data_IF_587213805847
#
_entry.id   IF_587213805847
#
_cell.length_a   1.000
_cell.length_b   1.000
_cell.length_c   1.000
_cell.angle_alpha   90.00
_cell.angle_beta   90.00
_cell.angle_gamma   90.00
#
_symmetry.space_group_name_H-M   'P 1'
#
loop_
_entity.id
_entity.type
_entity.pdbx_description
1 polymer ?
#
# COMPACT_ATOMS: atom_id res chain seq x y z
N UNK A 1 13.03 12.64 -14.09
CA UNK A 1 13.34 11.59 -13.65
C UNK A 1 12.59 10.68 -14.41
N UNK A 2 12.08 9.80 -14.99
CA UNK A 2 11.15 8.78 -15.47
C UNK A 2 11.04 8.02 -14.48
N UNK A 3 9.62 7.23 -14.06
CA UNK A 3 9.47 6.26 -13.05
C UNK A 3 8.75 5.29 -13.85
N UNK A 4 9.12 4.19 -13.43
CA UNK A 4 7.95 3.02 -14.28
C UNK A 4 7.97 2.16 -13.17
N UNK A 5 6.63 1.98 -13.34
CA UNK A 5 5.59 0.96 -12.46
C UNK A 5 5.57 -0.30 -12.79
N UNK A 6 5.66 -1.31 -12.67
CA UNK A 6 5.99 -2.77 -13.15
C UNK A 6 5.42 -3.61 -12.01
N UNK A 7 5.17 -5.07 -12.48
CA UNK A 7 4.56 -6.25 -11.78
C UNK A 7 5.83 -6.43 -10.95
N UNK A 8 5.43 -7.06 -9.79
CA UNK A 8 6.77 -7.77 -8.62
C UNK A 8 7.62 -8.81 -9.09
N UNK A 9 8.68 -8.80 -9.01
CA UNK A 9 9.01 -10.33 -9.30
C UNK A 9 9.56 -11.25 -7.72
N UNK A 10 10.37 -11.87 -7.75
CA UNK A 10 10.51 -12.49 -6.71
C UNK A 10 11.81 -12.13 -6.35
N UNK A 11 12.64 -11.99 -7.22
CA UNK A 11 14.51 -11.07 -7.02
C UNK A 11 13.91 -10.08 -6.19
N UNK A 12 12.98 -9.41 -6.30
CA UNK A 12 12.75 -7.91 -5.86
C UNK A 12 12.27 -7.65 -3.92
N UNK A 13 12.33 -8.93 -3.41
CA UNK A 13 11.41 -8.88 -2.29
C UNK A 13 12.57 -8.56 -1.14
N UNK A 14 13.87 -8.68 -1.53
CA UNK A 14 14.36 -8.37 -0.27
C UNK A 14 14.72 -6.41 -0.52
N UNK A 15 14.65 -6.27 -1.20
CA UNK A 15 14.35 -4.42 -1.62
C UNK A 15 13.32 -3.99 -1.11
N UNK A 16 12.03 -4.87 -1.56
CA UNK A 16 11.06 -4.52 -0.47
C UNK A 16 10.88 -4.65 0.54
N UNK A 17 11.45 -5.18 1.26
CA UNK A 17 11.19 -5.83 2.93
C UNK A 17 12.07 -4.69 3.31
N UNK A 18 13.42 -4.32 3.00
CA UNK A 18 14.17 -3.28 3.38
C UNK A 18 13.87 -1.50 3.45
N UNK A 19 12.54 -1.65 2.20
CA UNK A 19 11.74 -0.46 2.17
C UNK A 19 11.28 -0.15 3.19
N UNK A 20 10.27 -1.67 3.51
CA UNK A 20 9.10 -1.31 4.60
C UNK A 20 9.68 -1.00 5.82
N UNK A 21 10.89 -2.12 6.40
CA UNK A 21 12.14 -1.27 7.23
C UNK A 21 12.35 -0.25 7.71
N UNK A 22 12.35 1.13 6.40
CA UNK A 22 12.87 1.92 6.47
C UNK A 22 11.63 3.32 6.17
N UNK A 23 10.41 2.54 6.26
CA UNK A 23 9.21 3.30 5.91
C UNK A 23 8.45 2.98 7.31
N UNK A 24 8.49 2.63 8.29
CA UNK A 24 7.47 1.87 9.44
C UNK A 24 8.38 1.39 10.70
N UNK A 25 7.77 2.12 11.89
CA UNK A 25 8.51 1.92 12.90
C UNK A 25 8.80 0.35 13.14
N UNK A 26 9.50 0.04 14.29
CA UNK A 26 9.72 -1.16 14.71
C UNK A 26 8.77 -1.56 14.96
N UNK A 27 8.26 -3.18 15.12
CA UNK A 27 6.44 -3.52 15.47
C UNK A 27 5.76 -3.11 14.46
N UNK A 28 5.72 -2.24 13.49
CA UNK A 28 4.32 -1.70 12.58
C UNK A 28 4.92 -1.97 11.64
N UNK A 29 6.29 -2.20 11.37
CA UNK A 29 6.96 -2.79 9.75
C UNK A 29 6.51 -4.33 10.09
N UNK A 30 6.22 -4.87 8.75
CA UNK A 30 6.89 -6.29 8.26
C UNK A 30 7.46 -7.13 9.01
N UNK A 31 7.72 -8.48 9.22
CA UNK A 31 8.67 -9.28 9.40
C UNK A 31 8.80 -9.94 7.90
N UNK A 32 9.85 -10.31 7.61
CA UNK A 32 10.08 -11.21 6.46
C UNK A 32 9.19 -12.30 5.91
N UNK A 33 8.52 -13.03 7.38
CA UNK A 33 7.32 -13.96 6.71
C UNK A 33 6.11 -13.25 6.67
N UNK A 34 5.71 -12.29 6.89
CA UNK A 34 4.81 -11.30 6.84
C UNK A 34 3.94 -10.60 5.58
N UNK A 35 5.28 -9.88 5.20
CA UNK A 35 5.81 -9.35 3.87
C UNK A 35 5.26 -10.62 2.87
N UNK A 36 6.08 -11.82 3.04
CA UNK A 36 6.22 -13.10 1.82
C UNK A 36 4.71 -13.39 1.78
N UNK A 37 3.99 -13.51 3.22
CA UNK A 37 2.72 -13.95 3.11
C UNK A 37 1.90 -13.08 2.19
N UNK A 38 2.23 -11.98 2.60
CA UNK A 38 1.00 -11.04 1.85
C UNK A 38 1.47 -10.61 0.27
N UNK A 39 2.68 -11.03 0.02
CA UNK A 39 2.43 -10.97 -1.53
C UNK A 39 2.25 -11.84 -2.14
N UNK A 40 2.42 -13.42 -1.14
CA UNK A 40 1.95 -14.48 -2.00
C UNK A 40 0.65 -14.66 -2.23
N UNK A 41 -0.48 -13.81 -1.55
CA UNK A 41 -1.50 -13.85 -1.40
C UNK A 41 -2.42 -14.24 -2.99
N UNK A 42 -3.21 -15.48 -3.39
CA UNK A 42 -3.45 -15.44 -4.60
C UNK A 42 -4.73 -14.92 -5.54
N UNK A 43 -5.30 -14.27 -4.90
CA UNK A 43 -5.95 -12.71 -5.19
C UNK A 43 -5.87 -11.54 -5.18
N UNK A 44 -4.29 -11.74 -4.72
CA UNK A 44 -3.67 -10.30 -4.91
C UNK A 44 -2.55 -9.94 -5.91
N UNK A 45 -2.05 -8.55 -5.89
CA UNK A 45 -0.84 -8.08 -6.55
C UNK A 45 -0.04 -7.17 -5.79
N UNK A 46 1.20 -7.52 -6.44
CA UNK A 46 2.19 -6.51 -6.00
C UNK A 46 2.75 -5.44 -7.48
N UNK A 47 2.89 -3.98 -7.08
CA UNK A 47 3.47 -3.11 -8.09
C UNK A 47 4.66 -2.82 -7.24
N UNK A 48 5.60 -2.38 -8.15
CA UNK A 48 6.64 -2.20 -7.63
C UNK A 48 7.30 -0.47 -8.31
N UNK A 49 8.06 0.15 -8.20
CA UNK A 49 8.06 1.58 -8.59
C UNK A 49 10.06 1.39 -8.71
N UNK A 50 9.92 1.72 -10.48
CA UNK A 50 11.37 1.91 -10.39
C UNK A 50 11.73 3.42 -10.99
N UNK A 51 13.06 3.90 -10.36
CA UNK A 51 13.94 4.80 -10.89
C UNK A 51 14.80 4.38 -11.02
N UNK A 52 15.54 4.97 -13.01
CA UNK A 52 16.94 4.58 -12.95
C UNK A 52 17.68 2.69 -12.33
N UNK A 53 16.66 2.05 -12.82
CA UNK A 53 16.83 0.60 -12.21
C UNK A 53 16.86 0.41 -10.97
N UNK A 54 16.61 1.22 -10.57
CA UNK A 54 16.59 0.88 -8.83
C UNK A 54 14.90 0.74 -7.90
N UNK A 55 14.87 -0.01 -7.46
CA UNK A 55 13.35 0.02 -6.65
C UNK A 55 12.66 1.25 -5.31
N UNK A 56 12.26 1.89 -5.70
CA UNK A 56 12.42 3.50 -4.79
C UNK A 56 10.72 3.40 -3.77
N UNK A 57 10.35 2.44 -4.36
CA UNK A 57 8.45 2.23 -4.06
C UNK A 57 7.90 0.70 -4.27
N UNK A 58 6.53 0.84 -3.18
CA UNK A 58 5.60 -0.53 -4.21
C UNK A 58 4.31 -0.56 -3.05
N UNK A 59 3.47 -1.28 -3.56
CA UNK A 59 2.40 -1.44 -2.87
C UNK A 59 1.81 -2.81 -2.83
N UNK A 60 1.21 -3.27 -2.08
CA UNK A 60 0.74 -4.81 -2.03
C UNK A 60 -0.58 -4.66 -1.73
N UNK A 61 -1.58 -5.53 -2.56
CA UNK A 61 -2.84 -4.94 -3.06
C UNK A 61 -3.15 -6.96 -2.58
N UNK A 62 -4.09 -7.13 -1.69
CA UNK A 62 -4.78 -8.36 -1.72
C UNK A 62 -6.55 -8.01 -2.20
N UNK A 63 -7.59 -8.91 -2.35
CA UNK A 63 -9.03 -8.96 -2.72
C UNK A 63 -9.69 -9.63 -2.73
N UNK A 64 -10.85 -9.81 -2.10
CA UNK A 64 -11.81 -11.08 -2.03
C UNK A 64 -12.55 -10.79 -3.32
N UNK A 65 -13.70 -11.93 -2.92
CA UNK A 65 -14.43 -12.19 -4.38
C UNK A 65 -15.45 -11.72 -4.75
N UNK A 66 -15.86 -11.14 -3.33
CA UNK A 66 -17.02 -10.16 -3.22
C UNK A 66 -16.59 -8.54 -4.54
N UNK A 67 -15.58 -8.31 -4.31
CA UNK A 67 -15.55 -7.05 -5.24
C UNK A 67 -15.07 -5.62 -4.43
N UNK A 68 -14.63 -6.69 -3.47
CA UNK A 68 -13.24 -5.50 -2.33
C UNK A 68 -11.86 -5.81 -2.51
N UNK A 69 -11.05 -4.86 -3.01
CA UNK A 69 -9.62 -4.54 -2.89
C UNK A 69 -9.44 -3.95 -1.28
N UNK A 70 -7.96 -4.51 -0.96
CA UNK A 70 -7.31 -4.00 0.52
C UNK A 70 -5.67 -3.68 -0.20
N UNK A 71 -5.46 -2.39 0.00
CA UNK A 71 -4.46 -1.96 -0.10
C UNK A 71 -3.35 -2.52 1.31
N UNK A 72 -2.40 -3.64 1.58
CA UNK A 72 -1.77 -4.12 2.31
C UNK A 72 -1.05 -3.07 2.85
N UNK A 73 0.11 -2.85 2.18
CA UNK A 73 0.70 -1.65 2.70
C UNK A 73 1.16 -0.68 1.39
N UNK A 74 1.34 0.55 1.45
CA UNK A 74 2.03 1.72 0.01
C UNK A 74 2.98 2.09 0.68
N UNK A 75 4.26 1.69 0.09
CA UNK A 75 5.72 1.85 0.51
C UNK A 75 6.55 3.11 0.02
N UNK A 76 7.32 4.11 -0.10
CA UNK A 76 7.83 4.99 -0.64
C UNK A 76 9.26 5.36 -0.19
N UNK A 77 10.25 5.28 -0.36
CA UNK A 77 11.87 5.33 0.14
C UNK A 77 11.40 6.87 0.39
N UNK A 78 11.81 7.29 1.70
CA UNK A 78 11.96 8.86 2.29
C UNK A 78 12.66 9.66 0.76
N UNK A 79 13.66 9.53 0.29
CA UNK A 79 14.24 10.12 -0.89
C UNK A 79 13.66 10.20 -2.34
N UNK A 80 12.23 9.40 -1.96
CA UNK A 80 11.37 9.37 -3.28
C UNK A 80 10.39 9.68 -3.19
N UNK A 81 9.86 10.36 -1.55
CA UNK A 81 8.86 10.97 -1.47
C UNK A 81 8.31 12.31 -2.08
N UNK A 82 7.04 13.08 -1.87
CA UNK A 82 7.03 14.42 -2.70
C UNK A 82 7.45 14.35 -4.10
N UNK A 83 7.23 13.61 -4.81
CA UNK A 83 7.67 13.02 -6.31
C UNK A 83 6.86 12.59 -7.15
N UNK A 84 5.40 12.59 -6.36
CA UNK A 84 4.44 11.70 -6.71
C UNK A 84 4.12 9.97 -7.18
N UNK A 85 5.43 9.53 -6.74
CA UNK A 85 5.40 7.77 -6.77
C UNK A 85 4.42 7.31 -5.92
N UNK A 86 4.14 8.03 -4.68
CA UNK A 86 3.15 7.39 -4.12
C UNK A 86 1.24 7.12 -4.68
N UNK A 87 1.15 8.17 -5.70
CA UNK A 87 0.59 8.57 -6.12
C UNK A 87 -0.10 7.68 -7.95
N UNK A 88 1.46 7.55 -8.01
CA UNK A 88 1.34 6.74 -9.53
C UNK A 88 1.12 5.44 -9.01
N UNK A 89 1.62 4.84 -7.65
CA UNK A 89 1.49 3.31 -7.26
C UNK A 89 -0.22 3.31 -6.68
N UNK A 90 -0.55 4.20 -6.30
CA UNK A 90 -2.01 4.13 -5.68
C UNK A 90 -3.43 4.37 -6.80
N UNK A 91 -2.15 5.26 -7.84
CA UNK A 91 -3.36 4.87 -9.42
C UNK A 91 -2.86 3.66 -10.06
N UNK A 92 -2.24 3.01 -10.14
CA UNK A 92 -2.00 1.91 -10.82
C UNK A 92 -3.08 0.53 -9.91
N UNK A 93 -2.55 0.64 -8.88
CA UNK A 93 -3.78 0.00 -8.00
C UNK A 93 -4.61 -0.62 -8.33
N UNK A 94 -5.40 1.00 -7.74
CA UNK A 94 -6.94 1.11 -8.19
C UNK A 94 -7.11 0.96 -9.51
N UNK A 95 -6.74 1.30 -10.84
CA UNK A 95 -7.26 0.77 -12.09
C UNK A 95 -7.07 -0.86 -12.19
N UNK A 96 -5.98 -1.52 -11.37
CA UNK A 96 -6.10 -3.25 -11.69
C UNK A 96 -7.33 -3.53 -10.86
N UNK A 97 -7.94 -3.32 -9.62
CA UNK A 97 -8.70 -3.46 -8.92
C UNK A 97 -9.89 -3.49 -9.34
N UNK A 98 -10.04 -2.66 -10.19
CA UNK A 98 -11.42 -2.18 -11.40
C UNK A 98 -11.44 -3.05 -12.30
N UNK A 99 -10.41 -3.15 -13.12
CA UNK A 99 -9.91 -4.09 -14.49
C UNK A 99 -10.49 -5.31 -13.49
N UNK A 100 -10.22 -6.08 -12.29
CA UNK A 100 -10.27 -7.30 -11.89
C UNK A 100 -11.60 -7.51 -11.36
N UNK A 101 -12.48 -6.47 -11.12
CA UNK A 101 -14.00 -6.06 -11.24
C UNK A 101 -14.42 -6.02 -9.37
N UNK A 102 -13.37 -4.93 -9.04
CA UNK A 102 -13.32 -4.58 -7.52
C UNK A 102 -14.26 -3.01 -7.40
N UNK A 103 -15.12 -3.04 -6.59
CA UNK A 103 -16.13 -1.68 -6.85
C UNK A 103 -15.60 -0.83 -5.70
N UNK A 104 -15.07 -1.39 -4.57
CA UNK A 104 -14.52 -0.83 -3.71
C UNK A 104 -12.96 -1.12 -2.64
N UNK A 105 -12.08 -0.75 -2.63
CA UNK A 105 -10.43 -0.54 -1.45
C UNK A 105 -10.89 0.11 -0.80
N UNK A 106 -10.49 -0.77 0.37
CA UNK A 106 -10.11 -0.40 1.61
C UNK A 106 -8.41 -0.45 2.41
N UNK A 107 -7.67 0.65 3.36
CA UNK A 107 -6.54 0.39 3.53
C UNK A 107 -7.27 1.22 5.05
N UNK A 108 -5.95 0.46 6.12
CA UNK A 108 -5.90 0.63 7.61
C UNK A 108 -4.53 2.04 7.38
N UNK A 109 -4.53 2.76 8.36
CA UNK A 109 -3.17 3.39 8.43
C UNK A 109 -3.25 3.89 10.41
N UNK A 110 -2.32 4.05 10.94
CA UNK A 110 -2.23 4.64 12.35
C UNK A 110 -2.79 6.13 12.35
N UNK A 111 -3.88 6.20 13.24
CA UNK A 111 -4.42 7.74 13.52
C UNK A 111 -3.61 8.75 14.17
N UNK A 112 -1.88 8.46 14.18
CA UNK A 112 -1.17 9.86 14.17
C UNK A 112 -0.19 9.56 12.96
N UNK A 113 -0.63 8.72 11.92
CA UNK A 113 0.19 9.19 10.68
C UNK A 113 -0.39 10.41 9.95
N UNK A 114 -0.33 11.40 10.11
CA UNK A 114 -0.81 12.70 9.83
C UNK A 114 -0.93 12.66 8.19
N UNK A 115 0.60 12.40 7.74
CA UNK A 115 1.02 12.61 6.26
C UNK A 115 0.50 11.45 5.28
N UNK A 116 0.33 10.18 6.11
CA UNK A 116 -0.67 9.00 5.16
C UNK A 116 -2.07 9.75 4.91
N UNK A 117 -2.32 10.11 6.06
CA UNK A 117 -3.93 10.39 5.97
C UNK A 117 -4.45 11.53 5.37
N UNK A 118 -3.56 12.44 4.74
CA UNK A 118 -3.39 13.51 4.21
C UNK A 118 -3.32 12.68 2.96
N UNK A 119 -2.74 11.87 2.67
CA UNK A 119 -2.57 11.37 1.13
C UNK A 119 -3.76 10.30 0.81
N UNK A 120 -3.73 9.72 1.67
CA UNK A 120 -5.32 9.40 1.13
C UNK A 120 -6.43 10.01 1.08
N UNK A 121 -6.74 10.84 1.73
CA UNK A 121 -7.59 11.87 2.08
C UNK A 121 -7.80 12.52 0.67
N UNK A 122 -6.39 13.03 0.02
CA UNK A 122 -6.12 13.42 -1.38
C UNK A 122 -6.55 12.47 -2.32
N UNK A 123 -6.52 11.53 -2.39
CA UNK A 123 -6.76 10.16 -3.15
C UNK A 123 -8.28 9.75 -3.11
N UNK A 124 -8.93 10.52 -2.50
CA UNK A 124 -10.43 10.31 -2.23
C UNK A 124 -10.95 9.18 -1.19
N UNK A 125 -10.04 8.91 -0.69
CA UNK A 125 -10.74 7.83 0.77
C UNK A 125 -11.00 8.99 1.78
N UNK A 126 -12.21 7.83 2.26
CA UNK A 126 -13.08 8.59 3.30
C UNK A 126 -12.63 7.32 4.35
N UNK A 127 -12.66 8.15 5.39
CA UNK A 127 -12.49 7.46 7.22
C UNK A 127 -14.46 6.62 7.35
N UNK A 128 -14.00 5.19 7.51
CA UNK A 128 -15.17 4.57 7.95
C UNK A 128 -15.25 3.81 8.96
N UNK A 129 -14.44 3.47 9.45
CA UNK A 129 -13.78 2.49 11.07
C UNK A 129 -13.04 3.20 11.68
N UNK A 130 -12.74 2.84 13.05
CA UNK A 130 -11.81 3.31 13.65
C UNK A 130 -11.68 1.97 14.41
N UNK A 131 -10.35 0.92 14.45
CA UNK A 131 -9.60 -0.15 15.33
C UNK A 131 -9.05 0.36 16.27
N UNK A 132 -9.84 0.15 17.71
CA UNK A 132 -8.91 0.58 18.75
C UNK A 132 -7.71 -0.32 19.03
N UNK A 133 -6.98 0.37 19.58
CA UNK A 133 -5.20 -0.53 19.69
C UNK A 133 -5.02 -1.17 18.39
N UNK A 134 -4.92 -1.08 17.26
CA UNK A 134 -4.31 -2.02 16.45
C UNK A 134 -3.13 -2.31 16.33
N UNK A 135 -2.67 -0.95 16.02
CA UNK A 135 -1.06 -0.99 16.20
C UNK A 135 0.20 -1.58 17.53
N UNK A 136 0.52 -1.95 17.68
CA UNK A 136 1.96 -2.02 18.79
C UNK A 136 0.22 -2.03 19.95
N UNK A 137 -0.43 -2.71 19.84
CA UNK A 137 -1.52 -2.89 21.15
C UNK A 137 -1.70 -1.56 21.86
N UNK A 138 -1.49 -0.15 21.09
CA UNK A 138 -1.81 0.95 21.95
C UNK A 138 -2.34 1.64 21.12
N UNK A 139 -2.27 2.08 19.75
CA UNK A 139 -2.04 2.86 18.10
C UNK A 139 -3.71 2.62 17.83
N UNK A 140 -4.06 3.16 17.71
CA UNK A 140 -5.45 3.32 17.10
C UNK A 140 -5.67 2.64 15.65
N UNK A 141 -6.09 2.53 15.02
CA UNK A 141 -6.26 1.83 13.21
C UNK A 141 -7.11 2.94 12.76
N UNK A 142 -7.21 3.81 12.06
CA UNK A 142 -8.31 4.41 11.36
C UNK A 142 -9.00 3.29 9.60
N UNK A 143 -10.11 3.17 9.49
CA UNK A 143 -9.81 1.95 8.29
C UNK A 143 -10.65 3.19 7.25
N UNK A 144 -9.66 3.19 5.93
CA UNK A 144 -10.33 4.25 4.80
C UNK A 144 -11.31 2.91 3.83
N UNK A 145 -11.79 3.89 3.03
CA UNK A 145 -12.71 3.07 1.66
C UNK A 145 -12.83 4.39 0.79
N UNK A 146 -12.71 3.70 -0.35
CA UNK A 146 -13.20 4.51 -1.84
C UNK A 146 -13.95 3.66 -2.21
N UNK A 147 -14.62 4.41 -3.17
CA UNK A 147 -15.35 4.05 -3.91
C UNK A 147 -14.77 3.99 -5.45
N UNK A 148 -14.65 2.32 -6.27
CA UNK A 148 -13.65 2.74 -7.60
C UNK A 148 -14.76 3.07 -8.83
N UNK A 149 -16.64 2.68 -8.60
CA UNK A 149 -17.25 2.25 -9.40
C UNK A 149 -17.85 4.34 -9.70
N UNK A 150 -17.22 4.66 -10.50
CA UNK A 150 -17.98 5.96 -11.29
C UNK A 150 -19.46 5.83 -11.45
#
# INVERSE_FOLDING_TARGET
>A
MSTVIRDYRPDDFDSLWKIDQLCFARGISYTRRELAFYIARKLGFTLVGEREGKIVGFVVVDRDRQGQGHVITIDVLPEARRSGLGSQLMTAAEERLRTLGCSVVILETAVDNAAALAFYKRHGYSVIHTLPRYYLNSIDALVLAKDLVL
#
